data_IF_658983909533
#
_entry.id   IF_658983909533
#
_cell.length_a   1.000
_cell.length_b   1.000
_cell.length_c   1.000
_cell.angle_alpha   90.00
_cell.angle_beta   90.00
_cell.angle_gamma   90.00
#
_symmetry.space_group_name_H-M   'P 1'
#
loop_
_entity.id
_entity.type
_entity.pdbx_description
1 polymer ?
#
# COMPACT_ATOMS: atom_id res chain seq x y z
N UNK A 1 1.91 -17.58 -15.70
CA UNK A 1 0.56 -17.31 -16.25
C UNK A 1 -0.07 -18.12 -17.85
N UNK A 2 -0.99 -18.62 -17.66
CA UNK A 2 -1.52 -19.20 -18.56
C UNK A 2 -1.34 -18.59 -20.10
N UNK A 3 -0.74 -18.57 -21.21
CA UNK A 3 -0.50 -17.87 -22.56
C UNK A 3 -1.80 -17.10 -22.95
N UNK A 4 -2.85 -17.66 -22.73
CA UNK A 4 -4.45 -17.42 -23.41
C UNK A 4 -4.26 -16.48 -22.32
N UNK A 5 -4.26 -16.16 -21.06
CA UNK A 5 -4.33 -15.51 -20.26
C UNK A 5 -3.42 -13.93 -20.65
N UNK A 6 -2.13 -14.59 -20.69
CA UNK A 6 -1.37 -13.48 -21.02
C UNK A 6 -1.92 -12.38 -22.33
N UNK A 7 -2.42 -13.24 -23.29
CA UNK A 7 -2.80 -12.40 -24.23
C UNK A 7 -4.08 -11.34 -24.00
N UNK A 8 -4.95 -11.83 -23.90
CA UNK A 8 -5.73 -11.12 -23.40
C UNK A 8 -5.70 -10.52 -22.03
N UNK A 9 -4.46 -10.31 -21.00
CA UNK A 9 -4.00 -9.15 -20.57
C UNK A 9 -3.37 -7.87 -21.15
N UNK A 10 -2.74 -8.12 -22.42
CA UNK A 10 -2.47 -7.58 -22.96
C UNK A 10 -3.14 -6.64 -23.99
N UNK A 11 -4.06 -7.27 -24.91
CA UNK A 11 -5.06 -6.89 -25.41
C UNK A 11 -6.17 -6.24 -25.09
N UNK A 12 -6.57 -6.36 -23.38
CA UNK A 12 -7.39 -5.44 -22.67
C UNK A 12 -6.24 -3.92 -22.37
N UNK A 13 -5.04 -4.06 -22.62
CA UNK A 13 -4.23 -2.71 -22.09
C UNK A 13 -4.21 -2.14 -23.82
N UNK A 14 -4.11 -2.72 -24.81
CA UNK A 14 -4.26 -1.51 -25.94
C UNK A 14 -4.99 -1.77 -26.99
N UNK A 15 -6.30 -2.03 -26.46
CA UNK A 15 -7.32 -2.09 -27.30
C UNK A 15 -8.70 -1.45 -26.66
N UNK A 16 -9.54 -0.98 -27.01
CA UNK A 16 -9.79 -0.21 -29.10
C UNK A 16 -8.78 0.86 -28.45
N UNK A 17 -7.94 1.16 -27.16
CA UNK A 17 -7.51 2.76 -27.07
C UNK A 17 -6.31 2.52 -26.05
N UNK A 18 -5.18 2.24 -26.20
CA UNK A 18 -4.27 2.17 -24.93
C UNK A 18 -4.31 2.38 -23.59
N UNK A 19 -4.19 1.97 -22.41
CA UNK A 19 -4.64 2.17 -21.56
C UNK A 19 -5.96 2.01 -20.26
N UNK A 20 -5.94 2.12 -19.15
CA UNK A 20 -7.01 2.23 -18.63
C UNK A 20 -8.12 3.30 -18.12
N UNK A 21 -7.21 4.72 -18.30
CA UNK A 21 -8.22 5.49 -17.68
C UNK A 21 -8.00 6.86 -19.04
N UNK A 22 -9.29 7.88 -18.21
CA UNK A 22 -8.95 9.05 -19.43
C UNK A 22 -9.58 10.44 -19.10
N UNK A 23 -9.23 11.13 -19.09
CA UNK A 23 -10.28 12.49 -18.07
C UNK A 23 -11.03 13.40 -19.44
N UNK A 24 -11.88 13.41 -18.08
CA UNK A 24 -14.02 14.04 -19.26
C UNK A 24 -13.91 15.01 -18.42
N UNK A 25 -14.25 15.97 -19.09
CA UNK A 25 -14.78 16.94 -18.87
C UNK A 25 -16.37 17.20 -18.14
N UNK A 26 -16.31 17.28 -16.61
CA UNK A 26 -17.61 17.45 -16.15
C UNK A 26 -19.00 18.44 -16.28
N UNK A 27 -18.40 19.74 -16.63
CA UNK A 27 -19.20 20.85 -17.39
C UNK A 27 -19.41 21.03 -18.83
N UNK A 28 -20.77 21.36 -19.20
CA UNK A 28 -21.05 21.45 -20.93
C UNK A 28 -19.68 22.60 -21.14
N UNK A 29 -19.52 22.60 -22.46
CA UNK A 29 -18.56 23.08 -23.33
C UNK A 29 -19.11 23.65 -24.79
N UNK A 30 -20.06 23.62 -25.17
CA UNK A 30 -21.40 23.86 -26.18
C UNK A 30 -21.22 25.56 -27.01
N UNK A 31 -21.50 26.22 -25.81
CA UNK A 31 -21.54 27.38 -26.03
C UNK A 31 -20.14 28.34 -25.72
N UNK A 32 -20.16 29.61 -26.32
CA UNK A 32 -19.72 30.59 -26.22
C UNK A 32 -19.26 31.07 -24.79
N UNK A 33 -20.51 31.01 -24.36
CA UNK A 33 -20.64 31.39 -23.15
C UNK A 33 -20.15 30.05 -21.98
N UNK A 34 -20.13 29.40 -22.25
CA UNK A 34 -19.57 27.53 -21.53
C UNK A 34 -18.17 27.69 -21.60
N UNK A 35 -17.09 27.87 -22.82
CA UNK A 35 -15.77 28.28 -22.88
C UNK A 35 -15.63 29.43 -21.76
N UNK A 36 -16.55 30.58 -21.75
CA UNK A 36 -15.60 31.84 -21.19
C UNK A 36 -15.92 31.72 -19.82
N UNK A 37 -16.88 30.53 -19.34
CA UNK A 37 -16.75 30.32 -17.82
C UNK A 37 -15.39 29.22 -17.96
N UNK A 38 -15.64 28.27 -18.50
CA UNK A 38 -14.35 27.11 -18.15
C UNK A 38 -12.73 27.67 -18.15
N UNK A 39 -12.97 28.46 -18.83
CA UNK A 39 -11.50 29.54 -18.74
C UNK A 39 -11.67 30.87 -19.15
N UNK A 40 -10.95 31.71 -19.75
CA UNK A 40 -10.70 33.04 -19.98
C UNK A 40 -12.02 33.44 -20.73
N UNK A 41 -12.60 34.53 -19.38
CA UNK A 41 -12.41 35.44 -18.49
C UNK A 41 -12.77 34.98 -17.23
N UNK A 42 -13.99 34.06 -17.37
CA UNK A 42 -14.49 33.23 -15.86
C UNK A 42 -13.79 32.68 -15.08
N UNK A 43 -12.67 32.31 -15.36
CA UNK A 43 -12.09 31.46 -14.42
C UNK A 43 -10.80 31.98 -13.52
N UNK A 44 -10.92 33.32 -14.09
CA UNK A 44 -10.45 34.33 -13.20
C UNK A 44 -10.91 34.90 -11.06
N UNK A 45 -12.52 34.16 -11.62
CA UNK A 45 -12.97 34.31 -10.22
C UNK A 45 -12.84 33.31 -9.33
N UNK A 46 -13.18 32.06 -9.96
CA UNK A 46 -12.50 31.00 -8.92
C UNK A 46 -11.03 31.50 -8.25
N UNK A 47 -10.13 31.52 -9.10
CA UNK A 47 -8.76 32.06 -8.78
C UNK A 47 -8.64 32.68 -7.65
N UNK A 48 -9.28 34.10 -7.97
CA UNK A 48 -9.08 35.31 -7.11
C UNK A 48 -9.91 34.89 -5.52
N UNK A 49 -10.68 33.86 -5.90
CA UNK A 49 -11.63 33.15 -4.09
C UNK A 49 -10.82 32.50 -3.44
N UNK A 50 -9.71 31.61 -4.22
CA UNK A 50 -9.18 30.88 -3.61
C UNK A 50 -7.59 31.37 -3.25
N UNK A 51 -7.45 32.74 -3.55
CA UNK A 51 -6.05 33.24 -3.55
C UNK A 51 -6.70 34.05 -2.16
N UNK A 52 -7.91 34.39 -2.01
CA UNK A 52 -8.55 35.05 -1.02
C UNK A 52 -8.24 34.09 0.40
N UNK A 53 -8.96 32.33 0.07
CA UNK A 53 -9.60 31.81 1.15
C UNK A 53 -8.65 29.99 0.26
N UNK A 54 -7.33 29.43 0.93
CA UNK A 54 -7.02 28.56 0.21
C UNK A 54 -8.18 27.14 0.31
N UNK A 55 -8.84 27.30 1.05
CA UNK A 55 -9.75 26.09 1.30
C UNK A 55 -10.97 26.47 0.44
N UNK A 56 -11.00 27.54 -0.37
CA UNK A 56 -11.77 27.49 -1.39
C UNK A 56 -11.48 26.46 -2.42
N UNK A 57 -10.79 26.04 -2.64
CA UNK A 57 -10.47 25.22 -3.77
C UNK A 57 -10.97 23.93 -3.90
N UNK A 58 -11.30 23.38 -2.35
CA UNK A 58 -11.96 22.46 -2.34
C UNK A 58 -13.49 21.95 -2.85
N UNK A 59 -13.87 23.41 -2.81
CA UNK A 59 -15.57 24.11 -3.19
C UNK A 59 -15.45 24.21 -5.23
N UNK A 60 -14.12 24.78 -5.78
CA UNK A 60 -14.14 25.16 -7.13
C UNK A 60 -13.50 24.89 -7.85
N UNK A 61 -12.66 23.64 -7.15
CA UNK A 61 -11.68 22.82 -8.08
C UNK A 61 -12.12 20.82 -7.85
N UNK A 62 -11.63 20.34 -8.40
CA UNK A 62 -12.09 19.16 -8.41
C UNK A 62 -10.92 18.07 -7.05
N UNK A 63 -9.89 19.26 -6.29
CA UNK A 63 -9.18 18.74 -5.53
C UNK A 63 -9.64 18.11 -4.51
N UNK A 64 -10.87 18.34 -3.90
CA UNK A 64 -11.79 17.17 -2.96
C UNK A 64 -12.09 15.94 -3.09
N UNK A 65 -12.17 14.90 -4.20
CA UNK A 65 -12.55 14.14 -4.37
C UNK A 65 -11.34 13.32 -5.64
N UNK A 66 -10.09 14.30 -5.61
CA UNK A 66 -8.68 13.93 -6.70
C UNK A 66 -7.91 13.19 -5.82
N UNK A 67 -7.28 12.02 -6.08
CA UNK A 67 -6.64 11.47 -4.97
C UNK A 67 -4.90 11.14 -5.94
N UNK A 68 -3.57 11.61 -5.73
CA UNK A 68 -2.67 10.76 -6.59
C UNK A 68 -2.38 9.52 -6.23
N UNK A 69 -2.15 9.06 -6.88
CA UNK A 69 -1.65 7.16 -6.49
C UNK A 69 -0.49 7.15 -7.33
N UNK A 70 0.79 7.39 -6.70
CA UNK A 70 2.14 7.58 -6.71
C UNK A 70 3.09 6.58 -6.23
N UNK A 71 3.89 6.38 -7.13
CA UNK A 71 4.93 5.19 -7.15
C UNK A 71 6.46 5.63 -7.79
N UNK A 72 7.49 5.18 -7.44
CA UNK A 72 8.48 4.72 -8.22
C UNK A 72 9.04 3.27 -8.92
N UNK A 73 7.83 2.83 -8.95
CA UNK A 73 8.01 1.35 -9.37
C UNK A 73 9.24 0.40 -8.63
N UNK A 74 9.61 0.42 -7.94
CA UNK A 74 10.78 -0.04 -6.86
C UNK A 74 10.08 -1.11 -6.75
N UNK A 75 8.99 -1.32 -6.26
CA UNK A 75 8.55 -2.77 -5.87
C UNK A 75 7.20 -3.24 -6.41
N UNK A 76 7.22 -3.69 -7.51
CA UNK A 76 5.84 -3.59 -8.36
C UNK A 76 5.23 -5.11 -8.09
N UNK A 77 4.35 -5.34 -7.29
CA UNK A 77 3.86 -6.80 -6.83
C UNK A 77 4.79 -7.90 -6.84
N UNK A 78 4.77 -8.69 -7.00
CA UNK A 78 5.90 -9.56 -7.13
C UNK A 78 7.10 -9.37 -7.99
N UNK A 79 6.92 -8.56 -8.91
CA UNK A 79 8.27 -8.32 -9.80
C UNK A 79 9.54 -7.45 -9.42
N UNK A 80 9.00 -6.56 -8.28
CA UNK A 80 10.33 -5.83 -7.90
C UNK A 80 10.36 -5.09 -8.62
N UNK A 81 11.72 -4.26 -8.62
CA UNK A 81 12.30 -3.00 -9.03
C UNK A 81 11.88 -3.20 -10.73
N UNK A 82 10.96 -2.77 -11.50
CA UNK A 82 11.26 -2.85 -13.19
C UNK A 82 10.76 -1.46 -12.96
N UNK A 83 10.89 -0.63 -12.57
CA UNK A 83 11.12 1.35 -12.65
C UNK A 83 9.97 1.45 -12.77
N UNK A 84 9.66 2.94 -12.71
CA UNK A 84 8.37 3.68 -12.85
C UNK A 84 7.52 3.25 -13.79
N UNK A 85 8.11 3.43 -15.33
CA UNK A 85 6.93 3.25 -16.36
C UNK A 85 6.26 1.83 -16.52
N UNK A 86 7.29 0.84 -15.95
CA UNK A 86 7.13 -0.27 -16.06
C UNK A 86 6.02 -0.81 -14.99
N UNK A 87 6.04 0.17 -14.21
CA UNK A 87 4.78 0.01 -12.75
C UNK A 87 3.45 0.70 -13.43
N UNK A 88 3.42 1.81 -14.45
CA UNK A 88 2.17 2.49 -14.86
C UNK A 88 0.95 1.43 -15.16
N UNK A 89 1.22 0.31 -15.64
CA UNK A 89 -0.38 -0.18 -15.78
C UNK A 89 -0.83 -0.61 -14.32
N UNK A 90 -0.11 -1.34 -13.37
CA UNK A 90 -0.95 -1.01 -11.95
C UNK A 90 -1.19 -0.12 -11.78
N UNK A 91 -0.34 1.19 -11.31
CA UNK A 91 -1.45 2.45 -11.14
C UNK A 91 -2.46 2.73 -11.95
N UNK A 92 -2.76 2.60 -12.67
CA UNK A 92 -3.80 2.84 -13.53
C UNK A 92 -4.87 2.02 -12.81
N UNK A 93 -4.64 0.70 -12.67
CA UNK A 93 -5.27 -0.40 -12.16
C UNK A 93 -5.95 0.63 -11.16
N UNK A 94 -5.14 0.83 -9.99
CA UNK A 94 -5.42 1.09 -9.26
C UNK A 94 -6.52 2.56 -9.20
N UNK A 95 -6.05 3.26 -10.14
CA UNK A 95 -6.68 4.67 -10.44
C UNK A 95 -8.65 4.09 -10.90
N UNK A 96 -8.64 3.37 -11.69
CA UNK A 96 -9.89 2.54 -12.18
C UNK A 96 -10.74 2.03 -10.49
N UNK A 97 -9.74 1.39 -9.99
CA UNK A 97 -10.25 0.44 -8.74
C UNK A 97 -11.13 1.68 -7.71
N UNK A 98 -10.20 2.60 -7.15
CA UNK A 98 -11.02 4.20 -6.59
C UNK A 98 -12.11 4.24 -6.98
N UNK A 99 -12.31 4.88 -8.72
CA UNK A 99 -13.13 5.01 -8.77
C UNK A 99 -14.77 4.62 -9.63
N UNK A 100 -14.16 2.86 -9.72
CA UNK A 100 -15.37 2.24 -9.64
C UNK A 100 -15.67 1.70 -8.11
N UNK A 101 -15.01 1.78 -7.15
CA UNK A 101 -15.82 1.52 -5.92
C UNK A 101 -15.66 2.55 -5.41
N UNK A 102 -15.44 3.28 -5.29
CA UNK A 102 -15.29 4.44 -4.42
C UNK A 102 -15.80 5.81 -5.18
N UNK A 103 -15.29 6.19 -5.98
CA UNK A 103 -16.11 6.96 -7.06
C UNK A 103 -15.26 8.30 -6.67
N UNK A 104 -14.11 7.89 -6.22
CA UNK A 104 -12.99 8.79 -6.40
C UNK A 104 -12.12 8.99 -7.58
N UNK A 105 -11.40 10.31 -7.92
CA UNK A 105 -10.79 10.49 -9.13
C UNK A 105 -9.34 10.29 -9.10
N UNK A 106 -8.69 9.94 -9.63
CA UNK A 106 -7.24 9.68 -9.35
C UNK A 106 -6.81 9.94 -10.84
N UNK A 107 -5.58 11.17 -10.30
CA UNK A 107 -4.41 11.02 -11.26
C UNK A 107 -3.14 9.30 -10.83
N UNK A 108 -2.66 8.34 -11.88
CA UNK A 108 -1.62 8.02 -11.42
C UNK A 108 -0.27 8.41 -11.80
N UNK A 109 0.86 8.85 -10.53
CA UNK A 109 1.94 9.98 -11.03
C UNK A 109 3.35 8.48 -10.68
N UNK A 110 3.70 8.22 -11.82
CA UNK A 110 4.70 7.16 -12.10
C UNK A 110 6.46 8.04 -12.02
N UNK A 111 6.75 8.42 -10.50
CA UNK A 111 8.14 9.41 -10.11
C UNK A 111 9.30 8.45 -10.73
N UNK A 112 9.96 8.72 -11.76
CA UNK A 112 11.48 8.15 -12.19
C UNK A 112 12.40 8.55 -10.55
N UNK A 113 12.29 8.63 -9.65
CA UNK A 113 13.38 8.70 -8.71
C UNK A 113 13.31 8.00 -7.77
N UNK A 114 15.14 7.39 -7.16
CA UNK A 114 15.15 6.87 -6.39
C UNK A 114 15.49 6.75 -4.86
N UNK A 115 16.14 8.56 -5.16
CA UNK A 115 16.34 8.45 -3.71
C UNK A 115 15.17 9.31 -2.95
N UNK A 116 15.28 8.67 -1.63
CA UNK A 116 13.81 9.20 -0.86
C UNK A 116 13.60 10.19 -0.68
N UNK A 117 14.29 11.30 -0.12
CA UNK A 117 14.51 12.32 -0.02
C UNK A 117 13.94 13.56 -0.98
N UNK A 118 14.91 13.32 -2.56
CA UNK A 118 14.45 13.90 -3.70
C UNK A 118 12.49 13.28 -3.94
N UNK A 119 12.11 12.20 -3.79
CA UNK A 119 11.22 11.55 -3.74
C UNK A 119 10.60 12.31 -3.10
N UNK A 120 9.87 11.99 -1.82
CA UNK A 120 9.58 13.23 -0.60
C UNK A 120 9.34 14.51 -0.98
N UNK A 121 10.44 15.00 -1.59
CA UNK A 121 10.23 16.25 -2.35
C UNK A 121 9.07 16.83 -3.99
N UNK A 122 9.50 15.94 -4.61
CA UNK A 122 8.63 16.00 -6.27
C UNK A 122 6.96 15.81 -5.13
N UNK A 123 6.72 14.72 -4.82
CA UNK A 123 5.71 14.24 -3.87
C UNK A 123 4.59 15.15 -2.91
N UNK A 124 5.59 15.66 -2.34
CA UNK A 124 4.78 17.06 -0.99
C UNK A 124 4.98 18.34 -2.16
N UNK A 125 5.85 18.49 -2.95
CA UNK A 125 5.99 19.84 -3.99
C UNK A 125 4.05 19.77 -4.70
N UNK A 126 3.59 18.38 -4.81
CA UNK A 126 2.30 18.33 -5.78
C UNK A 126 0.91 18.10 -5.00
N UNK A 127 1.05 18.72 -3.61
CA UNK A 127 0.03 18.56 -2.41
C UNK A 127 -1.04 19.77 -3.13
N UNK A 128 -0.81 21.12 -3.69
CA UNK A 128 -1.79 21.70 -3.68
C UNK A 128 -2.67 21.35 -5.28
N UNK A 129 -2.67 20.27 -5.90
CA UNK A 129 -3.16 19.53 -6.82
C UNK A 129 -4.50 18.49 -6.03
N UNK A 130 -4.00 17.77 -5.09
CA UNK A 130 -4.55 16.76 -4.83
C UNK A 130 -5.53 16.97 -3.29
N UNK A 131 -6.47 16.09 -2.86
CA UNK A 131 -7.05 16.24 -1.67
C UNK A 131 -6.54 14.93 -0.97
N UNK A 132 -5.72 14.02 -1.04
CA UNK A 132 -5.00 12.88 -0.64
C UNK A 132 -4.15 12.33 -1.61
N UNK A 133 -3.01 11.77 -0.88
CA UNK A 133 -1.61 10.67 -1.57
C UNK A 133 -2.09 9.13 -1.00
N UNK A 134 -2.26 8.17 -2.26
CA UNK A 134 -1.74 6.76 -1.94
C UNK A 134 -0.57 6.79 -2.37
N UNK A 135 0.35 6.14 -1.74
CA UNK A 135 1.54 5.49 -2.48
C UNK A 135 1.82 4.17 -2.60
N UNK A 136 2.09 3.80 -3.65
CA UNK A 136 1.93 2.13 -4.15
C UNK A 136 2.88 1.71 -4.10
N UNK A 137 3.81 0.74 -4.18
CA UNK A 137 4.56 -0.20 -4.75
C UNK A 137 6.14 0.46 -4.46
N UNK A 138 6.24 0.43 -3.67
CA UNK A 138 7.47 1.22 -3.07
C UNK A 138 8.36 0.46 -2.02
N UNK A 139 9.43 0.52 -2.58
CA UNK A 139 10.25 -0.90 -1.56
C UNK A 139 10.59 -0.46 -0.11
N UNK A 140 10.46 -1.58 0.92
CA UNK A 140 11.32 -1.51 2.23
C UNK A 140 12.51 -1.93 2.06
N UNK A 141 13.53 -0.89 2.88
CA UNK A 141 12.78 -0.03 3.99
C UNK A 141 12.26 1.10 4.01
N UNK A 142 12.79 2.04 2.93
CA UNK A 142 12.22 3.09 2.23
C UNK A 142 10.78 3.91 2.25
N UNK A 143 10.03 3.08 1.63
CA UNK A 143 8.87 3.02 2.07
C UNK A 143 8.33 3.79 2.99
N UNK A 144 8.78 2.96 4.41
CA UNK A 144 8.43 3.61 5.52
C UNK A 144 8.91 5.24 6.27
N UNK A 145 10.23 5.71 5.40
CA UNK A 145 10.51 6.67 5.73
C UNK A 145 9.79 7.80 5.20
N UNK A 146 9.70 7.15 3.77
CA UNK A 146 8.78 8.30 2.97
C UNK A 146 7.51 8.81 3.23
N UNK A 147 6.45 7.49 3.56
CA UNK A 147 5.74 7.93 4.62
C UNK A 147 5.57 8.38 5.61
N UNK A 148 6.17 8.54 6.71
CA UNK A 148 6.17 9.25 7.88
C UNK A 148 6.80 10.81 7.12
N UNK A 149 7.84 11.21 6.34
CA UNK A 149 8.62 12.16 6.27
C UNK A 149 6.92 12.90 5.81
N UNK A 150 6.12 12.15 4.57
CA UNK A 150 5.18 13.18 3.61
C UNK A 150 4.06 13.29 4.47
N UNK A 151 3.75 12.38 5.82
CA UNK A 151 2.71 12.84 6.32
C UNK A 151 3.54 13.83 7.62
N UNK A 152 4.37 14.15 8.02
CA UNK A 152 5.03 15.06 9.11
C UNK A 152 4.69 16.46 7.77
N UNK A 153 4.89 16.55 6.96
CA UNK A 153 5.29 17.63 5.73
C UNK A 153 4.01 17.93 4.86
N UNK A 154 2.82 17.25 4.89
CA UNK A 154 1.47 17.45 4.01
C UNK A 154 0.17 17.99 4.94
N UNK A 155 -0.26 18.85 4.71
CA UNK A 155 -1.61 18.74 5.24
C UNK A 155 -2.45 17.87 4.60
N UNK A 156 -2.34 17.14 3.53
CA UNK A 156 -3.30 16.16 3.27
C UNK A 156 -3.21 14.80 3.65
N UNK A 157 -4.07 13.81 3.83
CA UNK A 157 -4.05 12.50 4.16
C UNK A 157 -2.97 12.31 2.69
N UNK A 158 -1.49 11.01 3.81
CA UNK A 158 -0.87 10.47 2.91
C UNK A 158 -1.32 8.87 3.46
N UNK A 159 -0.91 7.83 2.45
CA UNK A 159 -1.63 6.64 2.89
C UNK A 159 -0.52 5.58 2.07
N UNK A 160 -0.16 4.40 2.73
CA UNK A 160 0.87 3.37 1.93
C UNK A 160 -0.09 2.01 1.59
N UNK A 161 -0.69 2.06 -0.09
CA UNK A 161 -1.34 0.62 0.58
C UNK A 161 -1.41 -0.56 1.05
N UNK A 162 0.32 -0.67 0.39
CA UNK A 162 0.73 -2.03 0.59
C UNK A 162 1.34 -2.05 2.34
N UNK A 163 1.04 -1.18 2.99
CA UNK A 163 1.35 -1.26 4.40
C UNK A 163 0.22 -1.40 4.88
N UNK A 164 -0.82 -0.61 4.91
CA UNK A 164 -2.09 0.44 5.62
C UNK A 164 -3.60 -0.87 5.33
N UNK A 165 -3.08 -1.07 3.74
CA UNK A 165 -4.57 -1.72 3.18
C UNK A 165 -4.20 -3.16 3.34
N UNK A 166 -3.00 -3.79 2.93
CA UNK A 166 -2.82 -5.21 3.19
C UNK A 166 -2.97 -5.54 5.16
N UNK A 167 -2.70 -4.45 5.81
CA UNK A 167 -2.77 -4.69 7.44
C UNK A 167 -3.89 -4.68 7.88
N UNK A 168 -5.51 -4.07 7.49
CA UNK A 168 -6.56 -3.62 7.57
C UNK A 168 -6.97 -4.97 7.05
N UNK A 169 -7.31 -5.38 5.79
CA UNK A 169 -8.18 -6.41 5.24
C UNK A 169 -7.86 -7.85 5.83
N UNK A 170 -5.99 -8.01 6.10
CA UNK A 170 -5.56 -9.58 6.61
C UNK A 170 -5.86 -9.51 8.68
N UNK A 171 -6.38 -8.16 8.89
CA UNK A 171 -6.73 -7.77 10.58
C UNK A 171 -8.43 -8.19 10.69
N UNK A 172 -9.30 -7.71 9.33
CA UNK A 172 -10.43 -8.48 9.46
C UNK A 172 -10.62 -9.69 8.91
N UNK A 173 -9.98 -10.27 8.27
CA UNK A 173 -9.62 -11.80 7.83
C UNK A 173 -9.44 -12.60 9.65
N UNK A 174 -8.44 -11.76 9.87
CA UNK A 174 -8.00 -13.02 11.11
C UNK A 174 -8.53 -12.48 12.34
N UNK A 175 -9.59 -11.44 12.45
CA UNK A 175 -10.58 -11.41 13.93
C UNK A 175 -11.58 -12.35 13.58
N UNK A 176 -12.24 -12.08 12.00
CA UNK A 176 -13.31 -13.44 11.80
C UNK A 176 -13.09 -14.87 12.25
N UNK A 177 -11.58 -15.35 11.62
CA UNK A 177 -11.29 -16.67 12.02
C UNK A 177 -11.29 -16.83 13.58
N UNK A 178 -10.62 -15.73 14.25
CA UNK A 178 -10.83 -16.14 15.55
C UNK A 178 -11.72 -16.49 15.93
N UNK A 179 -13.15 -15.64 15.37
CA UNK A 179 -14.85 -15.84 16.04
C UNK A 179 -14.99 -17.02 15.93
N UNK A 180 -14.81 -17.53 14.63
CA UNK A 180 -15.21 -19.27 14.16
C UNK A 180 -14.24 -20.07 14.74
N UNK A 181 -13.00 -19.70 15.09
CA UNK A 181 -12.36 -20.84 16.16
C UNK A 181 -12.97 -20.97 17.51
N UNK A 182 -13.25 -19.78 17.68
CA UNK A 182 -13.93 -19.59 19.77
C UNK A 182 -12.10 -18.93 20.17
N UNK A 183 -11.19 -18.32 19.47
CA UNK A 183 -10.02 -17.72 20.16
C UNK A 183 -10.10 -16.20 20.65
N UNK A 184 -9.43 -16.01 21.51
CA UNK A 184 -9.60 -14.78 21.77
C UNK A 184 -7.58 -14.09 21.07
N UNK A 185 -8.25 -12.86 20.61
CA UNK A 185 -6.40 -12.55 20.29
C UNK A 185 -5.37 -12.37 20.85
N UNK A 186 -5.45 -11.85 22.28
CA UNK A 186 -4.57 -12.55 23.41
C UNK A 186 -4.05 -13.53 23.55
N UNK A 187 -4.39 -14.23 23.23
CA UNK A 187 -4.41 -15.85 23.50
C UNK A 187 -3.77 -16.82 22.69
N UNK A 188 -3.92 -16.19 21.44
CA UNK A 188 -3.26 -17.14 20.03
C UNK A 188 -1.81 -16.42 19.67
N UNK A 189 -1.26 -17.80 19.42
CA UNK A 189 0.34 -17.57 18.83
C UNK A 189 0.49 -17.55 17.48
N UNK A 190 0.96 -16.50 16.94
CA UNK A 190 1.09 -15.81 15.23
C UNK A 190 3.01 -16.43 14.73
N UNK A 191 2.91 -17.04 13.99
CA UNK A 191 3.93 -17.39 13.06
C UNK A 191 4.05 -16.18 11.52
N UNK A 192 4.63 -15.58 11.47
CA UNK A 192 4.95 -14.61 10.34
C UNK A 192 5.85 -15.19 9.49
N UNK A 193 5.75 -15.04 7.74
CA UNK A 193 6.42 -15.32 6.72
C UNK A 193 6.73 -14.15 6.07
N UNK A 194 8.00 -13.31 5.97
CA UNK A 194 8.25 -12.16 5.84
C UNK A 194 8.30 -11.14 6.85
N UNK A 195 9.35 -10.21 6.24
CA UNK A 195 9.54 -9.29 7.67
C UNK A 195 9.79 -7.78 6.58
N UNK A 196 8.62 -7.53 5.40
CA UNK A 196 8.99 -6.14 4.56
C UNK A 196 7.28 -5.21 4.95
N UNK A 197 7.32 -4.24 3.99
CA UNK A 197 6.31 -3.52 4.74
C UNK A 197 4.96 -3.70 5.66
N UNK A 198 4.06 -4.98 4.32
CA UNK A 198 2.98 -5.64 4.64
C UNK A 198 3.07 -6.21 5.93
N UNK A 199 4.12 -7.16 6.15
CA UNK A 199 4.16 -7.78 7.35
C UNK A 199 4.37 -6.90 8.63
N UNK A 200 5.18 -5.95 8.43
CA UNK A 200 5.20 -5.12 9.58
C UNK A 200 3.70 -4.94 10.39
N UNK A 201 3.09 -3.93 9.11
CA UNK A 201 2.28 -3.43 8.91
C UNK A 201 1.12 -4.04 9.65
N UNK A 202 0.91 -5.31 8.91
CA UNK A 202 0.29 -6.05 10.02
C UNK A 202 0.02 -6.65 11.20
N UNK A 203 1.83 -7.02 11.62
CA UNK A 203 1.48 -7.34 12.75
C UNK A 203 1.63 -6.22 14.10
N UNK A 204 1.85 -4.72 13.83
CA UNK A 204 1.35 -3.71 14.33
C UNK A 204 -0.08 -3.29 14.68
N UNK A 205 -0.76 -3.53 13.51
CA UNK A 205 -2.23 -3.75 14.26
C UNK A 205 -2.50 -4.04 14.89
N UNK A 206 -2.21 -5.50 14.50
CA UNK A 206 -2.91 -6.98 15.13
C UNK A 206 -2.15 -6.58 16.66
N UNK A 207 -1.32 -6.31 16.92
CA UNK A 207 -0.64 -5.66 18.64
C UNK A 207 -1.23 -4.76 18.82
N UNK A 208 -1.91 -3.65 18.39
CA UNK A 208 -2.38 -2.52 18.77
C UNK A 208 -3.99 -3.00 18.82
N UNK A 209 -4.70 -4.00 18.36
CA UNK A 209 -6.13 -4.67 18.54
C UNK A 209 -5.64 -5.87 19.81
N UNK A 210 -4.64 -5.67 20.39
CA UNK A 210 -4.51 -7.22 21.77
C UNK A 210 -3.72 -7.73 21.20
N UNK A 211 -3.05 -8.61 20.33
CA UNK A 211 -2.12 -9.26 19.85
C UNK A 211 -0.88 -9.25 21.39
N UNK A 212 -0.64 -10.23 21.66
CA UNK A 212 0.62 -10.20 22.42
C UNK A 212 1.73 -10.39 21.76
N UNK A 213 2.65 -9.10 21.33
CA UNK A 213 4.04 -9.18 20.86
C UNK A 213 5.03 -10.51 21.04
N UNK A 214 5.27 -10.96 22.40
CA UNK A 214 5.86 -11.82 22.57
C UNK A 214 5.30 -13.06 22.23
N UNK A 215 3.61 -13.21 21.37
CA UNK A 215 3.08 -14.53 20.88
C UNK A 215 3.94 -14.66 19.46
N UNK A 216 4.47 -13.87 19.21
CA UNK A 216 4.54 -13.55 17.23
C UNK A 216 6.04 -14.03 17.21
N UNK A 217 6.26 -14.75 16.33
CA UNK A 217 7.38 -15.41 15.60
C UNK A 217 7.84 -15.21 14.36
N UNK A 218 8.54 -14.15 13.72
CA UNK A 218 9.09 -13.83 12.26
C UNK A 218 9.91 -14.68 11.57
N UNK A 219 9.65 -15.00 10.37
CA UNK A 219 10.85 -15.25 9.37
C UNK A 219 11.12 -14.49 8.18
N UNK A 220 12.33 -14.10 8.08
CA UNK A 220 12.63 -13.40 6.65
C UNK A 220 13.14 -14.47 5.71
N UNK A 221 14.08 -13.72 4.72
CA UNK A 221 14.55 -15.14 4.20
C UNK A 221 15.98 -15.60 4.68
N UNK A 222 16.21 -15.19 5.76
CA UNK A 222 17.53 -16.57 6.24
C UNK A 222 17.04 -16.79 7.65
N UNK A 223 15.65 -16.87 7.72
CA UNK A 223 15.22 -17.62 8.97
C UNK A 223 14.49 -16.83 10.03
N UNK A 224 14.51 -17.52 11.10
CA UNK A 224 13.99 -16.54 12.55
C UNK A 224 14.53 -15.79 12.82
N UNK A 225 13.93 -14.26 12.87
CA UNK A 225 14.29 -13.17 13.67
C UNK A 225 14.50 -13.26 15.28
N UNK A 226 15.86 -13.40 15.64
CA UNK A 226 16.36 -13.24 17.22
C UNK A 226 16.85 -12.13 17.60
N UNK A 227 17.19 -11.86 18.84
CA UNK A 227 18.15 -10.68 19.09
C UNK A 227 19.38 -10.90 18.63
N UNK A 228 20.52 -10.30 18.47
CA UNK A 228 21.88 -10.01 18.18
C UNK A 228 21.68 -11.33 17.01
N UNK A 229 21.29 -11.70 15.97
CA UNK A 229 21.15 -12.38 14.58
C UNK A 229 21.89 -11.37 13.77
N UNK A 230 22.00 -10.15 13.50
CA UNK A 230 22.56 -9.61 12.88
C UNK A 230 22.88 -8.16 12.97
N UNK A 231 24.25 -7.31 13.19
CA UNK A 231 24.61 -6.38 13.91
C UNK A 231 24.10 -4.85 13.61
N UNK A 232 23.12 -4.65 12.08
CA UNK A 232 22.58 -3.19 11.75
C UNK A 232 21.15 -4.69 11.12
N UNK A 233 19.92 -4.50 12.08
CA UNK A 233 18.85 -4.93 11.72
C UNK A 233 18.47 -3.80 11.71
N UNK A 234 17.43 -3.77 11.00
CA UNK A 234 16.66 -2.35 10.51
C UNK A 234 15.35 -2.55 11.79
N UNK A 235 15.07 -1.23 12.54
CA UNK A 235 14.31 -1.29 13.45
C UNK A 235 12.92 -1.54 13.67
N UNK A 236 12.32 -1.56 12.52
CA UNK A 236 11.21 -2.15 12.43
C UNK A 236 11.09 -3.29 12.77
N UNK A 237 12.09 -4.76 12.12
CA UNK A 237 12.13 -5.52 11.89
C UNK A 237 12.94 -6.15 13.68
N UNK A 238 14.15 -4.90 14.04
CA UNK A 238 14.52 -5.01 15.33
C UNK A 238 13.24 -5.58 16.27
N UNK A 239 12.18 -4.82 16.09
CA UNK A 239 11.15 -4.65 16.94
C UNK A 239 10.23 -5.81 17.43
N UNK A 240 10.20 -7.09 16.37
CA UNK A 240 9.66 -8.03 16.32
C UNK A 240 10.89 -8.83 16.61
N UNK A 241 12.02 -9.22 17.12
CA UNK A 241 13.26 -10.24 17.34
C UNK A 241 12.98 -10.66 18.82
N UNK A 242 12.92 -12.01 18.65
CA UNK A 242 12.63 -12.81 19.44
C UNK A 242 13.47 -13.58 20.83
N UNK A 243 13.80 -13.58 21.72
CA UNK A 243 14.97 -13.94 22.40
C UNK A 243 15.63 -15.34 21.65
N UNK A 244 16.86 -15.33 21.56
CA UNK A 244 17.34 -16.95 20.75
C UNK A 244 17.58 -17.74 21.55
N UNK A 245 16.25 -18.81 20.73
CA UNK A 245 16.18 -20.20 21.66
C UNK A 245 16.73 -21.39 20.59
N UNK A 246 17.39 -21.34 19.68
CA UNK A 246 18.13 -22.01 18.88
C UNK A 246 17.69 -22.44 17.59
N UNK A 247 15.96 -21.47 17.45
CA UNK A 247 15.69 -21.92 15.94
C UNK A 247 15.99 -20.93 15.04
N UNK A 248 16.06 -21.64 14.26
CA UNK A 248 16.67 -20.82 12.99
C UNK A 248 15.62 -21.18 11.49
N UNK A 249 14.70 -21.68 11.44
CA UNK A 249 13.68 -22.10 10.26
C UNK A 249 12.49 -21.61 10.45
N UNK A 250 11.51 -21.74 9.74
CA UNK A 250 9.87 -21.57 9.68
C UNK A 250 9.48 -22.91 10.34
N UNK A 251 9.97 -23.75 9.84
CA UNK A 251 9.56 -25.48 10.03
C UNK A 251 9.86 -25.83 11.95
N UNK A 252 11.02 -25.49 12.15
CA UNK A 252 10.86 -25.12 14.05
C UNK A 252 10.78 -24.02 14.68
N UNK A 253 9.39 -23.50 14.36
CA UNK A 253 8.69 -22.30 14.84
C UNK A 253 7.19 -22.09 14.17
N UNK A 254 6.66 -23.45 13.58
CA UNK A 254 5.88 -23.39 12.97
C UNK A 254 4.39 -24.60 14.23
N UNK A 255 5.48 -25.37 14.85
CA UNK A 255 4.76 -26.13 15.56
C UNK A 255 3.26 -25.45 16.59
N UNK A 256 2.61 -25.87 16.83
CA UNK A 256 1.55 -25.03 17.77
C UNK A 256 1.04 -23.62 17.77
N UNK A 257 1.71 -23.09 16.02
CA UNK A 257 1.31 -21.78 15.83
C UNK A 257 -0.49 -21.53 15.66
N UNK A 258 -1.27 -20.76 15.92
CA UNK A 258 -2.75 -20.76 15.33
C UNK A 258 -3.03 -19.96 14.18
N UNK A 259 -2.08 -19.08 14.30
CA UNK A 259 -2.22 -18.41 12.78
C UNK A 259 -0.74 -18.20 12.17
N UNK A 260 -0.95 -18.33 11.04
CA UNK A 260 0.28 -18.54 9.66
C UNK A 260 0.18 -16.99 8.99
N UNK A 261 0.80 -16.09 9.05
CA UNK A 261 0.59 -14.81 7.95
C UNK A 261 1.93 -14.79 7.08
N UNK A 262 1.35 -15.17 5.76
CA UNK A 262 2.17 -15.26 4.56
C UNK A 262 2.25 -13.99 4.08
N UNK A 263 3.30 -12.98 4.23
CA UNK A 263 3.72 -11.96 3.56
C UNK A 263 5.08 -12.17 2.61
N UNK A 264 5.55 -13.38 1.98
CA UNK A 264 6.68 -13.34 1.63
C UNK A 264 6.72 -14.58 -0.05
N UNK A 265 7.74 -14.83 -0.35
CA UNK A 265 7.54 -15.53 -1.42
C UNK A 265 6.53 -16.68 -1.56
N UNK A 266 6.45 -17.11 -2.47
CA UNK A 266 5.55 -19.11 -2.91
C UNK A 266 6.02 -20.11 -2.35
N UNK A 267 5.21 -20.60 -2.25
CA UNK A 267 5.66 -22.31 -1.38
C UNK A 267 6.24 -22.13 0.11
N UNK A 268 5.93 -21.59 0.78
CA UNK A 268 7.14 -21.71 1.81
C UNK A 268 6.51 -22.40 3.12
N UNK A 269 5.24 -21.93 3.22
CA UNK A 269 4.78 -23.23 3.87
C UNK A 269 4.20 -24.53 3.49
N UNK A 270 4.43 -25.51 3.72
CA UNK A 270 4.20 -27.19 3.42
C UNK A 270 2.91 -27.33 4.44
N UNK A 271 2.08 -28.85 3.38
CA UNK A 271 1.43 -29.14 4.23
C UNK A 271 1.74 -29.81 5.33
N UNK A 272 2.96 -30.60 5.13
CA UNK A 272 3.79 -30.99 7.09
C UNK A 272 3.64 -30.14 7.90
N UNK A 273 4.11 -28.60 7.31
CA UNK A 273 4.14 -27.51 8.57
C UNK A 273 2.80 -27.63 8.88
N UNK A 274 1.85 -27.17 8.38
CA UNK A 274 0.47 -27.09 8.68
C UNK A 274 -0.42 -27.88 9.28
N UNK A 275 0.62 -29.21 9.25
CA UNK A 275 -0.13 -30.21 10.32
C UNK A 275 0.42 -30.58 11.45
N UNK A 276 1.42 -29.67 11.76
CA UNK A 276 1.88 -29.15 12.87
C UNK A 276 1.46 -27.74 13.72
N UNK A 277 0.40 -27.26 13.26
CA UNK A 277 0.06 -26.00 13.26
C UNK A 277 -1.07 -26.80 14.54
N UNK A 278 -1.86 -25.84 15.57
CA UNK A 278 -2.81 -25.44 16.26
C UNK A 278 -3.74 -26.11 16.26
N UNK A 279 -4.45 -27.18 16.82
CA UNK A 279 -5.98 -27.77 16.22
C UNK A 279 -6.58 -26.34 16.25
N UNK A 280 -7.64 -26.65 15.34
CA UNK A 280 -8.45 -25.48 14.80
C UNK A 280 -8.25 -24.16 14.41
N UNK A 281 -8.19 -23.87 13.09
CA UNK A 281 -6.75 -23.42 12.66
C UNK A 281 -7.82 -22.35 11.48
#
# INVERSE_FOLDING_TARGET
MDEQLKQSALDFHEFPVPGKIQVSPTKPLATQRDLALAYSPGVAAPCLEIEKDPLAAYKYTARGNLVAVISNGTAVLGLGNIGALAGKPVMEGKGVLFKKFAGIDVFDIEVDELDPDKFINVVAALEPTFGGVNLEDIKAPECFYIEQKLRERMNIPVFHDDQHGTAIISTAAILNGLRVVEKNISDVRMVVSGAGAAAIACMNLLVALGMQKHNIVVCDSKGVIYKGREPNMAETKAAYAVDDSGKRTLDDVIDGADIFLGCSGPKVLTQEMVKKMAARQ
#
